data_IF_152326557208
#
_entry.id   IF_152326557208
#
_cell.length_a   1.000
_cell.length_b   1.000
_cell.length_c   1.000
_cell.angle_alpha   90.00
_cell.angle_beta   90.00
_cell.angle_gamma   90.00
#
_symmetry.space_group_name_H-M   'P 1'
#
loop_
_entity.id
_entity.type
_entity.pdbx_description
1 polymer ?
#
# COMPACT_ATOMS: atom_id res chain seq x y z
N UNK A 1 -0.64 -49.96 -32.03
CA UNK A 1 -1.00 -50.38 -30.34
C UNK A 1 -0.71 -49.12 -29.72
N UNK A 2 -1.63 -48.95 -28.35
CA UNK A 2 -1.75 -47.52 -27.71
C UNK A 2 -2.66 -46.43 -28.14
N UNK A 3 -3.81 -46.43 -27.76
CA UNK A 3 -5.05 -45.75 -27.61
C UNK A 3 -4.65 -44.13 -26.16
N UNK A 4 -5.14 -43.19 -27.15
CA UNK A 4 -5.14 -42.17 -26.27
C UNK A 4 -6.20 -42.07 -25.18
N UNK A 5 -5.70 -41.86 -23.70
CA UNK A 5 -6.44 -41.65 -22.94
C UNK A 5 -7.45 -39.64 -22.77
N UNK A 6 -9.03 -39.98 -22.93
CA UNK A 6 -9.35 -38.81 -23.38
C UNK A 6 -10.12 -38.64 -21.84
N UNK A 7 -9.37 -37.62 -20.74
CA UNK A 7 -9.89 -37.72 -19.15
C UNK A 7 -11.15 -36.43 -19.65
N UNK A 8 -12.03 -36.67 -19.93
CA UNK A 8 -13.53 -35.67 -19.55
C UNK A 8 -13.82 -35.89 -17.71
N UNK A 9 -13.65 -34.42 -17.64
CA UNK A 9 -13.94 -34.17 -15.96
C UNK A 9 -15.01 -32.90 -16.18
N UNK A 10 -16.09 -34.13 -15.85
CA UNK A 10 -17.38 -33.11 -15.81
C UNK A 10 -17.88 -32.02 -14.73
N UNK A 11 -18.05 -31.08 -14.84
CA UNK A 11 -18.66 -29.90 -13.93
C UNK A 11 -19.75 -30.76 -13.01
N UNK A 12 -20.25 -30.86 -11.83
CA UNK A 12 -21.53 -30.49 -10.88
C UNK A 12 -21.23 -29.52 -9.93
N UNK A 13 -21.94 -28.82 -10.16
CA UNK A 13 -21.59 -26.93 -9.26
C UNK A 13 -23.78 -27.46 -8.39
N UNK A 14 -23.69 -27.74 -6.82
CA UNK A 14 -24.98 -27.62 -6.11
C UNK A 14 -24.25 -27.25 -4.98
N UNK A 15 -24.60 -26.24 -4.18
CA UNK A 15 -25.55 -24.98 -3.98
C UNK A 15 -26.60 -25.86 -2.77
N UNK A 16 -26.64 -25.04 -2.13
CA UNK A 16 -27.71 -24.99 -1.11
C UNK A 16 -28.13 -25.70 0.65
N UNK A 17 -27.77 -24.88 1.81
CA UNK A 17 -28.19 -25.06 3.03
C UNK A 17 -27.43 -24.57 4.08
N UNK A 18 -28.06 -23.50 5.14
CA UNK A 18 -29.45 -23.81 5.28
C UNK A 18 -29.31 -22.14 5.94
N UNK A 19 -30.35 -21.04 5.69
CA UNK A 19 -30.65 -20.24 6.57
C UNK A 19 -31.79 -20.79 7.62
N UNK A 20 -32.25 -20.35 8.79
CA UNK A 20 -33.05 -20.16 9.96
C UNK A 20 -32.29 -20.58 10.94
N UNK A 21 -32.30 -19.36 12.21
CA UNK A 21 -33.22 -18.79 12.96
C UNK A 21 -34.31 -19.89 13.44
N UNK A 22 -33.56 -19.57 14.83
CA UNK A 22 -35.04 -19.96 16.78
C UNK A 22 -34.14 -19.03 17.05
N UNK A 23 -35.34 -18.04 17.21
CA UNK A 23 -35.80 -17.55 18.63
C UNK A 23 -36.37 -18.29 19.83
N UNK A 24 -35.77 -18.31 21.08
CA UNK A 24 -36.79 -18.88 22.09
C UNK A 24 -36.75 -17.81 23.21
N UNK A 25 -37.47 -16.89 23.34
CA UNK A 25 -37.86 -16.07 24.17
C UNK A 25 -37.89 -16.41 25.72
N UNK A 26 -37.10 -15.80 26.20
CA UNK A 26 -37.78 -16.20 27.85
C UNK A 26 -37.85 -15.01 28.48
N UNK A 27 -39.16 -14.59 28.75
CA UNK A 27 -39.59 -13.66 29.67
C UNK A 27 -38.92 -14.02 31.17
N UNK A 28 -38.28 -12.85 32.27
CA UNK A 28 -38.50 -13.03 33.89
C UNK A 28 -38.27 -11.45 33.92
N UNK A 29 -39.30 -11.10 33.78
CA UNK A 29 -39.16 -10.05 34.81
C UNK A 29 -39.24 -10.26 36.68
N UNK A 30 -38.59 -9.71 37.34
CA UNK A 30 -38.07 -9.49 38.86
C UNK A 30 -37.67 -8.04 39.25
N UNK A 31 -38.08 -7.15 39.55
CA UNK A 31 -37.96 -6.55 41.00
C UNK A 31 -36.54 -5.67 40.90
N UNK A 32 -36.23 -4.71 40.63
CA UNK A 32 -35.82 -3.26 41.19
C UNK A 32 -35.59 -3.48 42.86
N UNK A 33 -33.92 -3.23 43.35
CA UNK A 33 -33.89 -2.19 44.26
C UNK A 33 -33.07 -1.14 44.08
N UNK A 34 -33.19 -0.07 44.25
CA UNK A 34 -33.10 0.66 43.80
C UNK A 34 -31.66 1.63 44.69
N UNK A 35 -30.62 1.57 44.47
CA UNK A 35 -29.44 2.20 44.84
C UNK A 35 -29.24 3.52 43.79
N UNK A 36 -29.11 4.27 44.52
CA UNK A 36 -28.38 5.87 44.14
C UNK A 36 -26.93 5.98 44.06
N UNK A 37 -26.21 6.54 42.77
CA UNK A 37 -25.10 6.59 43.09
C UNK A 37 -24.68 8.06 42.88
N UNK A 38 -24.31 8.42 43.97
CA UNK A 38 -23.57 9.89 44.28
C UNK A 38 -22.74 9.97 42.53
N UNK A 39 -23.58 10.93 42.07
CA UNK A 39 -22.87 11.75 40.79
C UNK A 39 -21.96 12.70 41.22
N UNK A 40 -20.73 12.42 41.34
CA UNK A 40 -19.38 12.80 40.64
C UNK A 40 -19.69 13.08 39.32
N UNK A 41 -19.57 14.67 39.13
CA UNK A 41 -19.01 14.99 38.04
C UNK A 41 -17.21 14.38 37.50
N UNK A 42 -17.58 13.10 37.28
CA UNK A 42 -16.62 12.88 36.09
C UNK A 42 -16.39 13.64 34.92
N UNK A 43 -15.92 14.91 35.13
CA UNK A 43 -15.14 15.41 33.72
C UNK A 43 -14.77 14.25 32.83
N UNK A 44 -15.20 13.84 32.48
CA UNK A 44 -15.06 12.77 31.52
C UNK A 44 -14.00 13.33 30.07
N UNK A 45 -13.06 13.84 30.34
CA UNK A 45 -12.23 14.43 29.40
C UNK A 45 -12.49 13.52 28.45
N UNK A 46 -13.18 13.23 27.33
CA UNK A 46 -13.14 12.47 26.06
C UNK A 46 -12.23 13.53 25.33
N UNK A 47 -10.90 12.42 25.51
CA UNK A 47 -9.89 12.92 24.58
C UNK A 47 -10.68 11.45 23.31
N UNK A 48 -11.20 12.21 22.81
CA UNK A 48 -10.95 11.48 21.71
C UNK A 48 -9.68 11.70 20.65
N UNK A 49 -8.99 11.73 21.09
CA UNK A 49 -7.81 11.67 20.16
C UNK A 49 -8.24 10.94 19.07
N UNK A 50 -9.36 11.48 17.97
CA UNK A 50 -9.25 10.80 17.15
C UNK A 50 -8.26 10.75 15.89
N UNK A 51 -7.96 9.54 15.16
CA UNK A 51 -6.95 9.54 14.72
C UNK A 51 -6.87 10.31 13.54
N UNK A 52 -6.44 11.62 13.16
CA UNK A 52 -6.55 12.42 12.30
C UNK A 52 -5.77 11.68 11.16
N UNK A 53 -7.00 12.19 10.19
CA UNK A 53 -6.08 11.47 8.37
C UNK A 53 -6.67 12.71 7.55
N UNK A 54 -5.48 12.58 6.57
CA UNK A 54 -5.11 13.48 5.78
C UNK A 54 -5.15 12.25 4.51
N UNK A 55 -6.06 12.91 3.35
CA UNK A 55 -6.09 12.64 2.29
C UNK A 55 -4.81 13.29 1.30
N UNK A 56 -3.85 12.75 0.44
CA UNK A 56 -2.74 13.46 -0.39
C UNK A 56 -3.33 13.14 -1.72
N UNK A 57 -2.87 14.23 -2.62
CA UNK A 57 -2.87 13.93 -4.40
C UNK A 57 -1.86 12.51 -4.81
N UNK A 58 -2.84 11.88 -5.52
CA UNK A 58 -2.11 10.83 -5.95
C UNK A 58 -1.62 10.82 -7.56
N UNK A 59 -1.01 10.11 -8.33
CA UNK A 59 0.07 10.44 -9.46
C UNK A 59 0.06 8.73 -10.14
N UNK A 60 -0.65 8.56 -10.53
CA UNK A 60 -0.19 7.59 -11.41
C UNK A 60 0.52 8.21 -12.75
N UNK A 61 2.43 7.35 -12.61
CA UNK A 61 3.20 7.97 -13.84
C UNK A 61 2.97 6.87 -14.53
N UNK A 62 2.63 6.95 -15.90
CA UNK A 62 2.26 5.79 -16.79
C UNK A 62 3.82 5.52 -17.80
N UNK A 63 3.72 4.57 -17.97
CA UNK A 63 5.11 3.89 -19.33
C UNK A 63 4.68 3.40 -20.32
N UNK A 64 5.63 3.53 -21.31
CA UNK A 64 5.06 3.02 -22.50
C UNK A 64 5.44 1.51 -22.73
N UNK A 65 4.34 1.18 -23.26
CA UNK A 65 3.91 -0.53 -23.07
C UNK A 65 3.91 -1.51 -21.82
N UNK A 66 3.51 -0.77 -20.93
CA UNK A 66 3.62 -1.10 -19.70
C UNK A 66 2.04 -2.08 -19.44
N UNK A 67 2.31 -3.21 -19.54
CA UNK A 67 0.94 -4.21 -19.04
C UNK A 67 -0.15 -3.88 -18.21
N UNK A 68 0.10 -2.70 -17.10
CA UNK A 68 -0.56 -2.37 -15.84
C UNK A 68 -1.12 -1.17 -16.20
N UNK A 69 -2.29 -1.28 -16.16
CA UNK A 69 -2.78 0.02 -16.11
C UNK A 69 -3.73 0.81 -14.43
N UNK A 70 -3.45 1.98 -13.85
CA UNK A 70 -3.89 1.88 -12.58
C UNK A 70 -5.66 2.49 -12.90
N UNK A 71 -6.44 2.10 -12.48
CA UNK A 71 -7.68 2.29 -12.28
C UNK A 71 -8.16 3.34 -10.94
N UNK A 72 -7.17 2.84 -9.89
CA UNK A 72 -7.60 3.89 -8.54
C UNK A 72 -6.37 4.06 -7.91
N UNK A 73 -6.21 5.11 -7.46
CA UNK A 73 -5.20 5.42 -6.20
C UNK A 73 -5.53 6.11 -5.37
N UNK A 74 -5.25 5.76 -3.99
CA UNK A 74 -5.75 7.25 -2.75
C UNK A 74 -4.71 6.21 -2.02
N UNK A 75 -4.25 7.52 -1.53
CA UNK A 75 -3.34 7.54 0.07
C UNK A 75 -3.88 8.33 0.83
N UNK A 76 -4.26 7.85 2.13
CA UNK A 76 -4.74 8.74 3.38
C UNK A 76 -3.39 8.57 4.21
N UNK A 77 -2.41 9.44 4.76
CA UNK A 77 -1.69 9.69 6.25
C UNK A 77 -2.91 9.61 7.39
N UNK A 78 -1.69 8.98 8.18
CA UNK A 78 -2.46 8.93 9.71
C UNK A 78 -1.72 9.65 10.63
N UNK A 79 -1.89 10.97 10.58
CA UNK A 79 -1.45 11.95 11.38
C UNK A 79 -1.03 11.69 12.99
N UNK A 80 -0.69 12.13 14.07
CA UNK A 80 -0.43 12.42 15.05
C UNK A 80 -0.55 14.24 15.55
N UNK A 81 -1.39 14.35 17.15
CA UNK A 81 -1.48 15.08 17.54
C UNK A 81 -1.26 16.38 16.68
N UNK A 82 -0.18 16.45 16.52
CA UNK A 82 0.76 17.83 15.96
C UNK A 82 1.12 17.75 14.38
N UNK A 83 -0.28 17.52 13.56
CA UNK A 83 -0.28 16.77 11.98
C UNK A 83 1.21 16.63 11.83
N UNK A 84 1.89 15.80 12.21
CA UNK A 84 2.96 14.96 11.68
C UNK A 84 2.54 13.50 11.53
N UNK A 85 2.86 13.51 9.80
CA UNK A 85 2.28 12.09 9.45
C UNK A 85 3.32 10.78 10.21
N UNK A 86 2.14 10.14 11.23
CA UNK A 86 2.94 8.78 11.75
C UNK A 86 2.64 7.38 10.35
N UNK A 87 1.70 7.47 9.63
CA UNK A 87 1.85 5.93 9.22
C UNK A 87 0.80 6.50 7.67
N UNK A 88 0.97 5.40 6.24
CA UNK A 88 0.36 5.83 5.59
C UNK A 88 -0.25 4.49 5.00
N UNK A 89 -1.55 4.48 4.55
CA UNK A 89 -2.66 3.76 3.90
C UNK A 89 -2.78 4.61 2.67
N UNK A 90 -2.26 3.15 1.72
CA UNK A 90 -2.64 3.18 0.31
C UNK A 90 -3.14 2.31 -0.94
N UNK A 91 -4.22 2.76 -1.45
CA UNK A 91 -5.08 2.04 -1.74
C UNK A 91 -5.06 1.91 -3.20
N UNK A 92 -4.74 0.72 -4.33
CA UNK A 92 -4.20 0.83 -5.23
C UNK A 92 -4.93 -0.21 -6.18
N UNK A 93 -5.79 0.28 -7.04
CA UNK A 93 -6.66 -1.24 -7.74
C UNK A 93 -6.15 -0.75 -10.01
N UNK A 94 -5.51 -1.72 -9.88
CA UNK A 94 -4.94 -1.71 -11.09
C UNK A 94 -5.80 -3.31 -12.08
N UNK A 95 -5.57 -2.88 -13.05
CA UNK A 95 -6.03 -3.52 -14.66
C UNK A 95 -4.78 -4.19 -15.28
N UNK A 96 -4.72 -5.48 -15.53
CA UNK A 96 -3.80 -6.24 -16.65
C UNK A 96 -4.20 -5.89 -17.84
N UNK A 97 -3.98 -5.27 -18.98
CA UNK A 97 -4.23 -4.69 -20.16
C UNK A 97 -3.84 -5.62 -21.55
N UNK A 98 -2.53 -6.76 -20.45
CA UNK A 98 -1.91 -7.54 -22.07
C UNK A 98 -2.97 -8.36 -21.75
N UNK A 99 -2.90 -9.23 -23.08
CA UNK A 99 -3.16 -10.61 -23.01
C UNK A 99 -2.80 -11.95 -22.50
N UNK A 100 -1.59 -11.79 -21.62
CA UNK A 100 -1.07 -12.86 -20.49
C UNK A 100 -1.19 -12.27 -18.91
N UNK A 101 -1.82 -13.52 -18.51
CA UNK A 101 -1.87 -13.48 -17.27
C UNK A 101 -0.78 -13.25 -16.36
N UNK A 102 -0.89 -12.39 -15.26
CA UNK A 102 0.10 -11.68 -14.84
C UNK A 102 0.44 -12.64 -13.57
N UNK A 103 1.68 -12.34 -13.13
CA UNK A 103 2.16 -13.22 -11.38
C UNK A 103 2.66 -12.55 -10.12
N UNK A 104 3.12 -11.21 -10.76
CA UNK A 104 3.66 -10.30 -9.58
C UNK A 104 3.58 -9.27 -10.24
N UNK A 105 3.36 -8.17 -9.93
CA UNK A 105 4.03 -6.56 -10.03
C UNK A 105 4.43 -5.50 -8.65
N UNK A 106 5.78 -4.95 -9.60
CA UNK A 106 6.58 -4.19 -8.45
C UNK A 106 6.55 -3.02 -8.95
N UNK A 107 5.92 -2.04 -7.38
CA UNK A 107 5.53 -0.69 -7.55
C UNK A 107 6.58 0.02 -7.05
N UNK A 108 7.12 0.88 -7.46
CA UNK A 108 8.29 2.80 -7.21
C UNK A 108 7.08 3.40 -6.41
N UNK A 109 6.54 3.58 -5.05
CA UNK A 109 5.91 4.55 -4.67
C UNK A 109 6.90 5.76 -4.27
N UNK A 110 6.63 6.69 -4.39
CA UNK A 110 7.30 7.94 -4.15
C UNK A 110 6.56 9.33 -3.67
N UNK A 111 6.74 9.75 -2.38
CA UNK A 111 6.46 10.83 -1.95
C UNK A 111 6.92 12.39 -2.40
N UNK A 112 6.56 13.10 -2.71
CA UNK A 112 6.48 14.36 -3.03
C UNK A 112 6.12 15.42 -2.19
N UNK A 113 7.09 16.75 -1.89
CA UNK A 113 6.22 17.78 -1.33
C UNK A 113 5.83 18.87 -2.78
N UNK A 114 5.28 20.36 -1.74
CA UNK A 114 5.09 21.11 -2.79
C UNK A 114 5.64 21.57 -4.17
N UNK A 115 7.17 21.46 -3.50
CA UNK A 115 8.24 21.75 -4.75
C UNK A 115 8.34 20.57 -6.00
N UNK A 116 7.72 19.85 -5.82
CA UNK A 116 8.12 18.05 -6.54
C UNK A 116 9.42 17.66 -5.87
N UNK A 117 10.08 17.81 -4.99
CA UNK A 117 10.83 17.53 -4.38
C UNK A 117 11.08 15.73 -4.02
N UNK A 118 11.62 14.64 -4.01
CA UNK A 118 11.29 13.30 -3.00
C UNK A 118 12.04 13.66 -1.64
N UNK A 119 11.02 13.46 -0.77
CA UNK A 119 10.96 13.67 0.50
C UNK A 119 10.53 11.72 0.85
N UNK A 120 10.37 10.90 -0.01
CA UNK A 120 10.34 9.44 0.81
C UNK A 120 10.09 8.97 -0.82
N UNK A 121 10.76 7.40 -0.74
CA UNK A 121 10.72 6.67 -1.72
C UNK A 121 10.41 5.20 -0.49
N UNK A 122 9.54 4.30 -1.41
CA UNK A 122 9.55 2.54 -1.32
C UNK A 122 9.25 1.89 -2.32
N UNK A 123 9.77 0.57 -2.41
CA UNK A 123 9.13 -0.53 -3.19
C UNK A 123 7.87 -1.57 -2.74
N UNK A 124 7.05 -1.66 -3.12
CA UNK A 124 5.96 -2.85 -2.86
C UNK A 124 6.24 -3.82 -3.66
N UNK A 125 5.79 -4.92 -3.82
CA UNK A 125 5.49 -6.34 -4.18
C UNK A 125 4.17 -6.67 -4.26
N UNK A 126 3.64 -6.78 -5.25
CA UNK A 126 2.19 -7.88 -5.40
C UNK A 126 2.68 -9.09 -6.21
N UNK A 127 2.50 -10.12 -5.33
CA UNK A 127 2.66 -11.24 -5.78
C UNK A 127 0.90 -11.93 -6.22
N UNK A 128 0.39 -11.53 -6.63
CA UNK A 128 -0.91 -12.12 -6.50
C UNK A 128 -0.63 -12.30 -8.34
N UNK A 129 -2.05 -13.38 -8.72
CA UNK A 129 -2.21 -14.12 -9.83
C UNK A 129 -3.43 -12.77 -10.79
N UNK A 130 -3.44 -12.22 -11.94
CA UNK A 130 -4.05 -11.32 -12.32
C UNK A 130 -4.20 -11.64 -13.80
N UNK A 131 -5.34 -12.49 -14.11
CA UNK A 131 -5.62 -12.68 -15.32
C UNK A 131 -5.42 -11.73 -16.83
N UNK A 132 -5.90 -12.30 -17.73
CA UNK A 132 -5.92 -10.85 -18.85
C UNK A 132 -6.95 -10.68 -18.89
N UNK A 133 -6.79 -9.19 -18.97
CA UNK A 133 -7.84 -8.18 -18.81
C UNK A 133 -9.19 -8.05 -16.90
N UNK A 134 -8.49 -8.99 -16.31
CA UNK A 134 -8.46 -8.72 -14.74
C UNK A 134 -7.99 -7.94 -14.39
N UNK A 135 -8.72 -7.07 -13.25
CA UNK A 135 -8.56 -6.04 -12.07
C UNK A 135 -8.04 -7.03 -10.96
N UNK A 136 -6.72 -6.22 -9.96
CA UNK A 136 -6.61 -6.29 -8.66
C UNK A 136 -6.89 -4.94 -8.08
N UNK A 137 -7.30 -5.23 -6.85
CA UNK A 137 -7.04 -4.41 -5.25
C UNK A 137 -6.13 -4.79 -4.53
N UNK A 138 -5.09 -3.94 -4.32
CA UNK A 138 -4.19 -4.25 -2.85
C UNK A 138 -3.89 -2.79 -2.16
N UNK A 139 -3.78 -2.98 -1.24
CA UNK A 139 -3.89 -2.08 0.22
C UNK A 139 -2.07 -2.24 0.80
N UNK A 140 -1.43 -0.81 0.85
CA UNK A 140 -0.38 -1.18 1.19
C UNK A 140 -0.85 -0.18 3.12
N UNK A 141 0.03 -0.40 4.21
CA UNK A 141 0.09 0.24 5.39
C UNK A 141 1.36 0.02 5.70
N UNK A 142 2.34 1.53 5.88
CA UNK A 142 3.50 1.52 6.14
C UNK A 142 3.56 2.16 7.12
N UNK A 143 3.62 1.84 8.63
CA UNK A 143 4.30 2.29 9.72
C UNK A 143 5.27 3.01 9.76
N UNK A 144 5.40 4.53 9.66
CA UNK A 144 7.27 5.08 9.65
C UNK A 144 6.63 6.53 9.25
N UNK A 145 7.50 7.79 9.80
CA UNK A 145 7.44 8.86 9.82
C UNK A 145 7.81 9.27 8.89
N UNK A 146 6.90 10.10 7.94
CA UNK A 146 7.06 10.42 6.72
C UNK A 146 7.20 11.90 6.67
N UNK A 147 8.06 12.92 5.70
CA UNK A 147 8.62 14.03 6.70
C UNK A 147 7.36 15.26 6.23
N UNK A 148 6.56 15.83 7.13
CA UNK A 148 5.55 16.67 7.19
C UNK A 148 5.11 17.44 5.82
N UNK A 149 6.14 17.86 5.45
CA UNK A 149 6.12 18.69 3.89
C UNK A 149 5.42 17.46 2.67
N UNK A 150 5.07 16.64 2.72
CA UNK A 150 4.84 15.66 2.19
C UNK A 150 3.40 16.26 1.72
N UNK A 151 3.23 16.70 0.37
CA UNK A 151 1.69 16.97 -0.26
C UNK A 151 0.91 16.12 -1.38
N UNK A 152 1.78 15.22 -2.10
CA UNK A 152 1.33 13.95 -2.88
C UNK A 152 1.62 12.75 -2.96
N UNK A 153 1.86 11.80 -3.58
CA UNK A 153 2.40 10.54 -3.78
C UNK A 153 2.16 10.33 -5.46
N UNK A 154 3.66 9.87 -6.14
CA UNK A 154 3.26 9.50 -7.00
C UNK A 154 3.76 7.65 -7.12
N UNK A 155 2.93 7.07 -8.54
CA UNK A 155 3.14 5.46 -8.29
C UNK A 155 3.30 5.40 -9.49
N UNK A 156 4.47 4.54 -9.75
CA UNK A 156 4.90 3.76 -11.05
C UNK A 156 5.22 2.72 -11.25
N UNK A 157 4.70 2.03 -11.94
CA UNK A 157 5.10 0.08 -12.23
C UNK A 157 6.42 -0.08 -12.59
N UNK A 158 7.64 -0.90 -11.98
CA UNK A 158 9.06 -0.89 -11.82
C UNK A 158 9.05 -2.19 -13.04
N UNK A 159 8.64 -3.16 -12.67
CA UNK A 159 8.40 -4.44 -13.06
C UNK A 159 7.05 -5.50 -12.76
N UNK A 160 6.93 -6.16 -14.27
CA UNK A 160 5.71 -7.15 -14.75
C UNK A 160 6.21 -8.19 -14.83
N UNK A 161 5.99 -9.18 -13.73
CA UNK A 161 6.32 -10.65 -13.99
C UNK A 161 4.98 -11.53 -14.80
N UNK A 162 5.08 -12.38 -15.75
CA UNK A 162 3.99 -13.24 -16.24
C UNK A 162 3.97 -14.26 -16.05
N UNK A 163 2.60 -15.06 -15.58
CA UNK A 163 2.61 -15.94 -15.46
C UNK A 163 3.26 -17.48 -15.87
N UNK A 164 3.28 -17.19 -17.60
CA UNK A 164 4.34 -18.07 -18.11
C UNK A 164 5.60 -17.64 -18.62
N UNK A 165 5.95 -17.16 -17.68
CA UNK A 165 7.44 -16.80 -17.60
C UNK A 165 7.73 -15.26 -18.31
N UNK A 166 8.81 -14.90 -18.67
CA UNK A 166 9.15 -13.44 -19.14
C UNK A 166 8.77 -12.65 -17.87
N UNK A 167 9.86 -11.29 -18.20
CA UNK A 167 8.99 -10.13 -17.59
C UNK A 167 9.32 -8.73 -18.41
N UNK A 168 8.00 -7.47 -18.08
CA UNK A 168 8.28 -6.32 -18.51
C UNK A 168 9.03 -5.86 -17.67
N UNK A 169 10.06 -4.67 -17.69
CA UNK A 169 10.82 -3.90 -16.86
C UNK A 169 10.23 -2.50 -17.47
N UNK A 170 10.62 -1.74 -16.39
CA UNK A 170 10.72 -0.23 -16.77
C UNK A 170 11.95 -0.15 -16.77
N UNK A 171 12.37 1.02 -17.72
CA UNK A 171 14.08 1.78 -18.26
C UNK A 171 14.13 2.20 -16.23
N UNK A 172 12.86 2.57 -15.81
CA UNK A 172 13.39 3.26 -14.58
C UNK A 172 14.05 2.39 -13.56
N UNK A 173 14.12 0.88 -13.64
CA UNK A 173 14.37 -0.08 -12.72
C UNK A 173 15.84 -0.33 -12.91
N UNK A 174 16.95 0.30 -13.87
CA UNK A 174 18.30 -0.04 -13.75
C UNK A 174 18.60 1.45 -12.93
N UNK A 175 17.89 2.31 -12.95
CA UNK A 175 18.36 3.15 -11.71
C UNK A 175 18.49 2.88 -9.77
N UNK A 176 17.24 1.87 -9.77
CA UNK A 176 17.17 1.45 -8.16
C UNK A 176 18.85 0.35 -8.76
N UNK A 177 19.14 -0.04 -9.17
CA UNK A 177 20.78 -0.96 -9.51
C UNK A 177 22.01 -0.26 -9.03
N UNK A 178 21.85 0.98 -9.48
CA UNK A 178 22.77 1.73 -9.28
C UNK A 178 22.76 3.06 -7.74
N UNK A 179 23.30 2.48 -6.63
CA UNK A 179 23.34 3.90 -5.77
C UNK A 179 23.73 4.87 -6.28
N UNK A 180 22.95 6.19 -6.39
CA UNK A 180 22.85 7.25 -6.78
C UNK A 180 23.51 7.92 -5.78
N UNK A 181 25.22 8.16 -6.26
CA UNK A 181 25.81 8.59 -5.57
C UNK A 181 25.68 10.25 -5.21
N UNK A 182 25.08 10.26 -4.42
CA UNK A 182 24.81 11.90 -3.92
C UNK A 182 25.02 12.05 -2.51
N UNK A 183 25.79 11.77 -1.82
CA UNK A 183 26.00 12.36 -0.48
C UNK A 183 26.95 13.67 -1.02
N UNK A 184 26.68 15.01 -0.63
CA UNK A 184 27.86 15.93 -0.77
C UNK A 184 29.08 15.05 0.22
N UNK A 185 29.60 14.77 0.02
CA UNK A 185 30.81 14.85 0.59
C UNK A 185 31.33 16.07 0.91
N UNK A 186 31.07 16.44 2.16
CA UNK A 186 31.70 17.53 3.00
C UNK A 186 33.09 17.51 2.67
N UNK A 187 33.77 18.77 2.17
CA UNK A 187 34.98 18.52 1.87
C UNK A 187 35.61 18.84 3.17
N UNK A 188 36.50 17.53 3.62
CA UNK A 188 37.75 17.60 4.28
C UNK A 188 38.70 18.15 4.06
N UNK A 189 38.91 19.26 4.25
CA UNK A 189 40.00 20.11 3.76
C UNK A 189 41.55 18.90 4.33
N UNK A 190 42.40 18.96 3.59
CA UNK A 190 43.90 18.22 3.77
C UNK A 190 44.54 19.54 4.22
N UNK A 191 44.43 19.54 5.53
CA UNK A 191 45.87 20.42 6.22
C UNK A 191 47.19 19.78 5.74
N UNK A 192 47.60 20.54 5.27
CA UNK A 192 48.62 19.75 4.19
C UNK A 192 50.14 21.23 5.16
N UNK A 193 50.45 20.37 6.01
CA UNK A 193 51.84 21.05 6.51
C UNK A 193 52.96 20.40 5.51
N UNK A 194 53.66 21.97 4.94
CA UNK A 194 55.25 21.44 4.24
C UNK A 194 56.15 21.85 5.69
N UNK A 195 57.20 21.29 5.90
CA UNK A 195 58.23 21.64 6.68
C UNK A 195 59.29 21.51 5.73
N UNK A 196 60.26 22.48 5.78
CA UNK A 196 61.15 23.22 5.28
C UNK A 196 61.95 24.07 6.14
N UNK A 197 62.62 23.93 6.93
CA UNK A 197 63.60 24.99 7.53
C UNK A 197 64.59 25.73 6.52
N UNK A 198 65.85 26.12 7.01
CA UNK A 198 66.94 26.60 6.53
C UNK A 198 68.00 25.66 7.58
#
# INVERSE_FOLDING_TARGET
>A
MNALKIAKISVKRQLIGRCSLFMVLSVSAMLLPQLIPLSVPSSSVYAQSGQKVRSISCEFVPEEQCPVEMASIRCELDLDPFDAPMSSRIYADYKNSSQRSISAVKFRIRFVDAEGVERGTFHAVDSAYVAAGGTKGHKWKRDFTLDPRVVAMKVRVLQVKYAEGGDWQSVKMQELAQPSAAAPTGGSSPATSPEAGP
#
